data_IF_733766847310
#
_entry.id   IF_733766847310
#
_cell.length_a   1.000
_cell.length_b   1.000
_cell.length_c   1.000
_cell.angle_alpha   90.00
_cell.angle_beta   90.00
_cell.angle_gamma   90.00
#
_symmetry.space_group_name_H-M   'P 1'
#
loop_
_entity.id
_entity.type
_entity.pdbx_description
1 polymer ?
#
# COMPACT_ATOMS: atom_id res chain seq x y z
N UNK A 1 -4.10 -20.93 13.41
CA UNK A 1 -3.14 -20.47 12.83
C UNK A 1 -2.07 -20.40 13.60
N UNK A 2 -0.72 -20.84 12.74
CA UNK A 2 0.75 -21.08 13.21
C UNK A 2 1.07 -19.53 14.01
N UNK A 3 1.13 -19.51 15.58
CA UNK A 3 1.57 -18.58 16.06
C UNK A 3 2.81 -17.94 15.85
N UNK A 4 3.54 -18.79 15.41
CA UNK A 4 5.28 -18.36 14.58
C UNK A 4 4.80 -17.63 13.60
N UNK A 5 3.56 -18.21 12.51
CA UNK A 5 3.22 -17.11 11.28
C UNK A 5 2.89 -15.81 11.52
N UNK A 6 1.96 -15.47 13.18
CA UNK A 6 1.42 -14.31 13.55
C UNK A 6 2.38 -13.51 13.99
N UNK A 7 3.73 -14.01 14.34
CA UNK A 7 5.02 -13.43 14.94
C UNK A 7 5.43 -12.84 13.70
N UNK A 8 6.17 -13.44 12.79
CA UNK A 8 6.50 -13.01 11.91
C UNK A 8 5.40 -12.01 11.09
N UNK A 9 4.20 -12.02 11.01
CA UNK A 9 3.44 -11.18 10.30
C UNK A 9 3.21 -9.94 10.63
N UNK A 10 3.27 -10.17 12.26
CA UNK A 10 3.27 -8.79 12.83
C UNK A 10 4.56 -7.81 12.74
N UNK A 11 5.61 -8.55 12.83
CA UNK A 11 7.26 -7.95 13.04
C UNK A 11 7.08 -7.38 11.85
N UNK A 12 6.77 -8.16 10.19
CA UNK A 12 6.79 -7.55 8.99
C UNK A 12 5.81 -6.05 8.92
N UNK A 13 4.86 -6.18 9.86
CA UNK A 13 4.12 -4.90 10.29
C UNK A 13 4.28 -3.89 10.61
N UNK A 14 5.22 -3.95 11.81
CA UNK A 14 5.90 -3.27 12.82
C UNK A 14 6.59 -2.27 11.93
N UNK A 15 7.83 -3.21 10.72
CA UNK A 15 8.21 -2.89 10.58
C UNK A 15 8.11 -1.74 8.88
N UNK A 16 7.08 -2.43 8.53
CA UNK A 16 6.66 -1.42 7.75
C UNK A 16 5.81 0.14 8.23
N UNK A 17 5.78 -0.15 9.00
CA UNK A 17 5.12 0.74 10.05
C UNK A 17 6.14 1.86 10.35
N UNK A 18 7.54 1.83 10.43
CA UNK A 18 8.25 2.01 10.99
C UNK A 18 9.10 2.96 10.06
N UNK A 19 9.16 1.91 8.77
CA UNK A 19 9.80 2.18 7.74
C UNK A 19 8.62 3.85 7.11
N UNK A 20 7.21 3.73 7.02
CA UNK A 20 6.54 4.34 6.13
C UNK A 20 6.56 6.26 7.72
N UNK A 21 6.56 6.13 8.56
CA UNK A 21 6.80 6.61 9.39
C UNK A 21 8.23 7.58 9.28
N UNK A 22 9.26 7.07 8.81
CA UNK A 22 10.41 7.59 8.82
C UNK A 22 10.05 8.89 7.17
N UNK A 23 9.40 7.88 6.21
CA UNK A 23 9.55 8.45 5.09
C UNK A 23 8.38 9.52 4.98
N UNK A 24 7.88 9.60 6.03
CA UNK A 24 6.62 11.11 6.51
C UNK A 24 6.98 12.06 7.27
N UNK A 25 8.24 11.96 7.75
CA UNK A 25 9.00 12.48 8.51
C UNK A 25 8.40 13.00 9.98
N UNK A 26 7.82 11.76 10.61
CA UNK A 26 6.66 11.95 11.75
C UNK A 26 7.80 11.78 12.84
N UNK A 27 8.41 12.82 13.68
CA UNK A 27 9.23 11.83 14.57
C UNK A 27 8.46 11.47 16.00
N UNK A 28 7.07 11.57 15.94
CA UNK A 28 6.03 11.21 16.96
C UNK A 28 5.75 9.33 16.90
N UNK A 29 6.49 9.32 18.18
CA UNK A 29 6.57 7.69 17.98
C UNK A 29 7.49 6.53 17.74
N UNK A 30 8.57 7.00 17.18
CA UNK A 30 9.55 6.46 16.19
C UNK A 30 10.58 5.30 17.90
N UNK A 31 10.47 5.57 18.86
CA UNK A 31 11.00 4.58 20.07
C UNK A 31 10.08 3.49 20.88
N UNK A 32 8.67 4.24 20.45
CA UNK A 32 8.01 2.52 20.76
C UNK A 32 7.76 1.79 20.34
N UNK A 33 8.25 2.35 18.66
CA UNK A 33 7.99 0.78 17.55
C UNK A 33 8.82 0.47 17.54
N UNK A 34 10.42 0.90 17.91
CA UNK A 34 11.60 0.55 17.55
C UNK A 34 11.68 -0.44 18.72
N UNK A 35 11.30 -0.32 19.93
CA UNK A 35 11.08 -1.17 21.08
C UNK A 35 10.37 -2.15 20.69
N UNK A 36 8.82 -2.29 20.34
CA UNK A 36 8.20 -3.38 20.10
C UNK A 36 8.78 -4.24 18.98
N UNK A 37 9.33 -3.86 17.85
CA UNK A 37 9.96 -4.21 17.03
C UNK A 37 11.22 -5.60 17.59
N UNK A 38 12.24 -4.67 18.79
CA UNK A 38 12.77 -5.67 19.27
C UNK A 38 12.58 -6.31 20.43
N UNK A 39 11.52 -6.20 20.98
CA UNK A 39 11.04 -7.50 22.33
C UNK A 39 9.93 -8.52 21.11
N UNK A 40 9.19 -8.26 20.05
CA UNK A 40 8.70 -9.37 19.47
C UNK A 40 9.89 -10.15 18.89
N UNK A 41 11.05 -9.89 17.97
CA UNK A 41 12.35 -10.34 17.49
C UNK A 41 12.90 -10.96 18.30
N UNK A 42 13.31 -10.72 19.74
CA UNK A 42 13.41 -11.31 21.23
C UNK A 42 12.79 -12.58 20.77
N UNK A 43 11.30 -12.77 20.37
CA UNK A 43 10.30 -13.93 20.89
C UNK A 43 10.57 -14.95 19.99
N UNK A 44 10.94 -14.72 19.05
CA UNK A 44 11.26 -15.85 17.68
C UNK A 44 12.29 -16.57 17.73
N UNK A 45 12.20 -17.72 17.52
CA UNK A 45 13.42 -18.64 17.24
C UNK A 45 14.88 -17.94 16.62
N UNK A 46 16.02 -18.30 16.88
CA UNK A 46 17.05 -17.13 16.33
C UNK A 46 17.55 -17.76 15.16
N UNK A 47 16.68 -18.89 14.08
CA UNK A 47 17.62 -19.19 12.82
C UNK A 47 16.00 -18.69 12.08
N UNK A 48 14.89 -18.50 12.53
CA UNK A 48 13.86 -17.75 12.05
C UNK A 48 14.21 -16.29 11.60
N UNK A 49 14.91 -15.59 12.66
CA UNK A 49 15.07 -14.52 13.07
C UNK A 49 15.87 -14.25 12.05
N UNK A 50 17.09 -14.79 12.03
CA UNK A 50 18.03 -14.83 11.25
C UNK A 50 18.01 -14.81 9.49
N UNK A 51 16.78 -15.65 9.36
CA UNK A 51 16.30 -15.83 7.74
C UNK A 51 15.48 -14.60 7.74
N UNK A 52 14.56 -14.26 8.73
CA UNK A 52 14.06 -12.87 8.26
C UNK A 52 14.78 -11.47 8.23
N UNK A 53 15.45 -11.30 9.07
CA UNK A 53 16.68 -10.12 8.51
C UNK A 53 17.39 -10.46 7.38
N UNK A 54 17.85 -11.30 7.17
CA UNK A 54 18.21 -12.15 5.43
C UNK A 54 17.37 -11.36 4.47
N UNK A 55 16.31 -11.87 4.39
CA UNK A 55 15.01 -11.45 3.72
C UNK A 55 14.74 -9.97 3.71
N UNK A 56 14.75 -9.11 5.01
CA UNK A 56 14.31 -7.86 5.09
C UNK A 56 15.23 -7.41 4.26
N UNK A 57 16.61 -7.56 4.71
CA UNK A 57 17.66 -6.64 4.02
C UNK A 57 17.65 -7.17 2.18
N UNK A 58 17.05 -7.55 1.87
CA UNK A 58 16.86 -7.97 0.27
C UNK A 58 15.63 -7.51 -0.31
N UNK A 59 14.74 -7.49 0.57
CA UNK A 59 13.25 -7.44 0.13
C UNK A 59 12.23 -6.73 1.05
N UNK A 60 11.70 -5.95 0.62
CA UNK A 60 10.78 -4.91 1.71
C UNK A 60 9.81 -5.68 2.71
N UNK A 61 9.05 -7.27 1.52
CA UNK A 61 8.78 -8.09 2.10
C UNK A 61 9.14 -9.51 2.31
N UNK A 62 9.25 -9.96 3.28
CA UNK A 62 10.48 -10.86 3.75
C UNK A 62 9.48 -12.00 3.75
N UNK A 63 8.01 -12.25 4.54
CA UNK A 63 6.81 -13.09 4.32
C UNK A 63 5.55 -12.44 4.03
N UNK A 64 4.95 -13.58 3.04
CA UNK A 64 3.88 -13.37 1.85
C UNK A 64 3.26 -14.56 1.62
N UNK A 65 1.77 -14.23 1.65
CA UNK A 65 1.09 -15.64 0.93
C UNK A 65 1.44 -15.86 -0.38
N UNK A 66 0.95 -17.64 -0.11
CA UNK A 66 0.59 -17.85 -1.64
C UNK A 66 -0.86 -17.85 -1.66
N UNK A 67 -1.11 -17.48 -3.00
CA UNK A 67 -2.33 -17.70 -3.07
C UNK A 67 -2.36 -17.98 -4.74
N UNK A 68 -3.55 -18.93 -4.82
CA UNK A 68 -3.82 -20.08 -6.37
C UNK A 68 -2.23 -20.84 -6.49
N UNK A 69 -1.80 -20.90 -5.68
CA UNK A 69 -0.37 -21.64 -5.94
C UNK A 69 1.14 -20.95 -6.12
N UNK A 70 0.76 -19.34 -6.19
CA UNK A 70 1.56 -18.61 -6.44
C UNK A 70 2.35 -17.76 -5.05
N UNK A 71 3.57 -17.53 -5.36
CA UNK A 71 4.19 -16.71 -4.00
C UNK A 71 3.34 -15.00 -4.24
N UNK A 72 3.43 -14.77 -3.87
CA UNK A 72 3.11 -13.30 -3.70
C UNK A 72 4.21 -12.19 -3.51
N UNK A 73 5.01 -12.91 -3.64
CA UNK A 73 6.46 -12.16 -3.17
C UNK A 73 7.13 -11.46 -4.74
N UNK A 74 6.94 -13.25 -5.28
CA UNK A 74 7.93 -12.97 -6.66
C UNK A 74 6.81 -13.49 -7.89
N UNK A 75 5.92 -13.60 -7.61
CA UNK A 75 5.00 -14.16 -8.65
C UNK A 75 4.61 -14.98 -9.68
N UNK A 76 5.90 -15.84 -8.77
CA UNK A 76 6.12 -17.74 -9.44
C UNK A 76 5.09 -18.91 -8.92
N UNK A 77 4.73 -19.11 -9.49
CA UNK A 77 4.14 -20.38 -9.72
C UNK A 77 4.73 -21.49 -8.73
N UNK A 78 4.36 -22.01 -7.84
CA UNK A 78 5.57 -22.74 -6.61
C UNK A 78 5.32 -24.28 -7.45
N UNK A 79 6.21 -25.22 -7.25
CA UNK A 79 5.99 -26.82 -7.61
C UNK A 79 4.46 -27.14 -7.08
N UNK A 80 4.07 -28.19 -7.62
CA UNK A 80 2.78 -28.14 -7.26
C UNK A 80 2.76 -29.35 -6.10
N UNK A 81 4.03 -30.16 -6.16
CA UNK A 81 4.33 -30.72 -4.42
C UNK A 81 4.26 -30.11 -3.33
N UNK A 82 4.86 -28.74 -3.66
CA UNK A 82 5.09 -28.01 -2.77
C UNK A 82 4.02 -27.01 -2.45
N UNK A 83 3.25 -26.63 -3.34
CA UNK A 83 1.99 -25.54 -3.18
C UNK A 83 1.14 -26.56 -2.47
N UNK A 84 0.94 -27.86 -2.86
CA UNK A 84 0.03 -29.22 -1.92
C UNK A 84 0.79 -29.07 -0.33
N UNK A 85 1.80 -29.30 -0.27
CA UNK A 85 2.75 -29.46 1.11
C UNK A 85 2.17 -28.37 1.55
N UNK A 86 2.00 -27.09 1.11
CA UNK A 86 1.76 -25.84 1.88
C UNK A 86 0.47 -25.49 2.36
N UNK A 87 -0.25 -26.13 1.87
CA UNK A 87 -2.24 -26.08 1.76
C UNK A 87 -2.30 -27.14 2.64
N UNK A 88 -1.86 -28.26 2.74
CA UNK A 88 -2.18 -29.34 3.29
C UNK A 88 -1.37 -29.23 4.98
N UNK A 89 -0.42 -28.83 5.31
CA UNK A 89 0.69 -28.63 6.46
C UNK A 89 0.09 -27.53 7.10
N UNK A 90 -0.79 -26.40 6.45
CA UNK A 90 -0.88 -25.22 7.26
C UNK A 90 0.27 -24.58 7.80
N UNK A 91 0.97 -24.91 7.10
CA UNK A 91 2.26 -24.38 7.86
C UNK A 91 3.26 -23.27 6.61
N UNK A 92 4.39 -22.81 7.04
CA UNK A 92 5.17 -21.85 6.99
C UNK A 92 6.79 -22.73 5.97
N UNK A 93 6.58 -22.66 4.90
CA UNK A 93 8.08 -22.80 4.21
C UNK A 93 8.66 -21.86 3.08
N UNK A 94 10.22 -22.08 2.83
CA UNK A 94 10.61 -20.89 2.12
C UNK A 94 10.15 -21.44 0.41
N UNK A 95 9.59 -20.21 -0.61
CA UNK A 95 9.50 -20.06 -1.56
C UNK A 95 10.81 -20.85 -2.19
N UNK A 96 10.86 -22.00 -2.85
CA UNK A 96 12.25 -22.17 -3.78
C UNK A 96 12.88 -21.31 -4.87
N UNK A 97 11.94 -20.09 -4.89
CA UNK A 97 12.83 -19.58 -6.51
C UNK A 97 13.44 -18.34 -5.17
N UNK A 98 12.65 -17.43 -4.68
CA UNK A 98 12.90 -16.48 -3.61
C UNK A 98 13.51 -16.17 -2.57
N UNK A 99 13.37 -17.43 -1.43
CA UNK A 99 13.42 -17.77 -0.23
C UNK A 99 13.02 -17.08 0.63
N UNK A 100 11.97 -16.12 0.49
CA UNK A 100 11.18 -15.88 1.36
C UNK A 100 9.88 -16.72 2.26
N UNK A 101 9.67 -16.30 3.10
CA UNK A 101 8.76 -17.07 4.18
C UNK A 101 7.66 -16.94 3.35
N UNK A 102 6.83 -18.49 2.59
CA UNK A 102 5.60 -18.52 2.33
C UNK A 102 4.96 -18.84 3.25
N UNK A 103 3.32 -19.03 3.37
CA UNK A 103 2.38 -19.31 3.89
C UNK A 103 0.71 -19.77 3.45
N UNK A 104 0.22 -20.29 3.30
CA UNK A 104 -1.07 -20.76 2.85
C UNK A 104 -2.26 -19.10 2.45
N UNK A 105 -1.87 -18.75 1.63
CA UNK A 105 -3.06 -17.51 1.85
C UNK A 105 -4.57 -17.65 1.31
N UNK A 106 -5.51 -17.43 1.67
CA UNK A 106 -6.70 -17.38 1.29
C UNK A 106 -6.94 -16.04 -0.22
N UNK A 107 -7.89 -17.36 -0.92
CA UNK A 107 -8.28 -16.96 -2.46
C UNK A 107 -7.65 -17.87 -3.56
N UNK A 108 -8.54 -17.28 -4.39
CA UNK A 108 -8.30 -17.81 -5.98
C UNK A 108 -7.00 -16.94 -6.73
N UNK A 109 -6.53 -16.97 -7.93
CA UNK A 109 -5.72 -16.23 -8.43
C UNK A 109 -6.34 -14.95 -8.77
N UNK A 110 -6.09 -13.66 -8.53
CA UNK A 110 -7.02 -12.91 -8.95
C UNK A 110 -6.54 -12.19 -10.29
N UNK A 111 -6.97 -12.69 -11.42
CA UNK A 111 -7.04 -12.09 -12.78
C UNK A 111 -7.98 -10.55 -13.09
N UNK A 112 -7.09 -9.62 -12.75
CA UNK A 112 -8.03 -8.26 -13.30
C UNK A 112 -8.45 -8.58 -15.03
N UNK A 113 -9.88 -8.33 -14.82
CA UNK A 113 -10.22 -8.24 -16.54
C UNK A 113 -9.73 -6.98 -17.45
N UNK A 114 -8.70 -5.88 -17.24
CA UNK A 114 -8.05 -5.22 -17.92
C UNK A 114 -6.14 -5.05 -17.83
N UNK A 115 -5.83 -6.37 -17.25
CA UNK A 115 -4.30 -6.36 -17.86
C UNK A 115 -4.53 -7.00 -19.37
N UNK A 116 -5.87 -7.28 -19.42
CA UNK A 116 -5.27 -8.04 -21.05
C UNK A 116 -6.07 -7.02 -21.91
N UNK A 117 -5.17 -5.68 -22.94
CA UNK A 117 -4.99 -5.07 -23.56
C UNK A 117 -4.72 -3.56 -23.68
N UNK A 118 -3.51 -3.18 -23.32
CA UNK A 118 -2.80 -2.18 -24.15
C UNK A 118 -1.41 -2.79 -23.79
N UNK A 119 -0.95 -3.22 -24.76
CA UNK A 119 0.54 -2.86 -25.50
C UNK A 119 0.76 -1.51 -25.04
N UNK A 120 1.05 -0.81 -24.08
CA UNK A 120 1.12 0.37 -23.57
C UNK A 120 2.66 0.13 -23.76
N UNK A 121 3.22 1.55 -24.04
CA UNK A 121 5.01 2.04 -23.77
C UNK A 121 4.83 2.15 -21.95
N UNK A 122 6.00 1.27 -21.41
CA UNK A 122 6.15 1.63 -20.26
C UNK A 122 5.85 3.31 -19.58
N UNK A 123 5.00 3.55 -19.11
CA UNK A 123 4.95 4.67 -18.30
C UNK A 123 5.70 4.96 -17.74
N UNK A 124 6.32 6.23 -17.17
CA UNK A 124 7.31 6.69 -16.57
C UNK A 124 6.84 7.96 -15.83
N UNK A 125 7.48 8.36 -14.62
CA UNK A 125 6.88 8.78 -13.24
C UNK A 125 5.54 8.53 -12.16
N UNK A 126 4.72 9.37 -12.37
CA UNK A 126 3.70 9.39 -11.19
C UNK A 126 2.65 7.99 -12.63
N UNK A 127 2.56 8.12 -13.54
CA UNK A 127 1.57 7.64 -14.50
C UNK A 127 1.73 6.12 -14.45
N UNK A 128 3.08 5.60 -13.99
CA UNK A 128 3.40 4.24 -13.47
C UNK A 128 2.47 3.64 -12.05
N UNK A 129 1.77 4.62 -11.40
CA UNK A 129 0.75 4.29 -10.38
C UNK A 129 -0.41 5.35 -10.16
N UNK A 130 -0.88 5.86 -11.41
CA UNK A 130 -2.38 6.15 -11.45
C UNK A 130 -2.41 6.19 -12.70
N UNK A 131 -3.75 6.76 -13.13
CA UNK A 131 -4.69 7.65 -13.98
C UNK A 131 -5.10 8.55 -14.29
N UNK A 132 -5.74 9.66 -15.24
CA UNK A 132 -6.99 10.83 -15.30
C UNK A 132 -8.33 10.26 -14.55
N UNK A 133 -8.00 8.86 -14.98
CA UNK A 133 -9.79 8.09 -14.67
C UNK A 133 -9.95 7.72 -13.01
N UNK A 134 -8.91 8.26 -12.54
CA UNK A 134 -8.78 7.78 -10.78
C UNK A 134 -8.35 9.07 -9.95
N UNK A 135 -9.21 10.15 -10.47
CA UNK A 135 -8.68 11.55 -10.14
C UNK A 135 -10.15 11.81 -9.52
N UNK A 136 -10.58 12.54 -8.38
CA UNK A 136 -12.19 12.68 -8.13
C UNK A 136 -11.37 14.20 -7.44
N UNK A 137 -11.67 15.17 -8.26
CA UNK A 137 -11.42 16.47 -8.18
C UNK A 137 -12.49 17.34 -6.98
N UNK A 138 -13.68 16.77 -7.12
CA UNK A 138 -14.89 17.04 -5.39
C UNK A 138 -14.59 16.11 -4.97
N UNK A 139 -14.34 15.59 -4.14
CA UNK A 139 -15.24 14.61 -3.28
C UNK A 139 -16.19 15.17 -2.33
N UNK A 140 -17.77 14.21 -2.87
CA UNK A 140 -18.65 14.38 -1.69
C UNK A 140 -18.97 14.15 -0.52
N UNK A 141 -18.31 13.36 -0.02
CA UNK A 141 -17.89 12.72 1.49
C UNK A 141 -17.37 13.65 2.58
N UNK A 142 -18.29 13.04 3.55
CA UNK A 142 -18.16 14.37 4.37
C UNK A 142 -17.50 13.29 5.86
N UNK A 143 -17.06 12.19 5.66
CA UNK A 143 -16.39 11.48 6.74
C UNK A 143 -15.16 10.68 6.27
N UNK A 144 -14.51 10.01 7.18
CA UNK A 144 -13.38 9.62 6.43
C UNK A 144 -13.53 7.68 5.82
N UNK A 145 -15.13 7.43 6.11
CA UNK A 145 -15.31 6.23 5.72
C UNK A 145 -16.48 6.51 4.53
N UNK A 146 -16.93 7.54 4.19
CA UNK A 146 -17.43 8.01 2.97
C UNK A 146 -16.17 8.33 1.72
N UNK A 147 -15.21 9.14 2.24
CA UNK A 147 -13.89 9.72 1.43
C UNK A 147 -13.62 8.12 0.60
N UNK A 148 -12.87 6.94 1.71
CA UNK A 148 -12.37 5.68 1.42
C UNK A 148 -13.15 5.22 0.45
N UNK A 149 -14.63 4.94 0.82
CA UNK A 149 -15.66 4.55 -0.19
C UNK A 149 -15.61 4.86 -1.67
N UNK A 150 -15.65 6.68 -1.53
CA UNK A 150 -15.38 6.92 -2.94
C UNK A 150 -14.10 6.53 -3.67
N UNK A 151 -13.17 7.03 -3.51
CA UNK A 151 -12.02 6.63 -3.57
C UNK A 151 -11.34 5.00 -3.83
N UNK A 152 -12.30 4.10 -3.39
CA UNK A 152 -12.15 2.36 -4.22
C UNK A 152 -13.23 2.45 -5.03
N UNK A 153 -14.44 3.53 -4.77
CA UNK A 153 -15.53 3.04 -5.94
C UNK A 153 -14.83 3.38 -7.38
N UNK A 154 -14.29 4.10 -7.58
CA UNK A 154 -13.71 4.48 -8.58
C UNK A 154 -12.42 3.35 -9.17
N UNK A 155 -11.87 2.76 -8.32
CA UNK A 155 -11.01 2.06 -8.47
C UNK A 155 -11.70 0.84 -9.24
N UNK A 156 -13.15 0.70 -8.47
CA UNK A 156 -13.41 -0.63 -8.68
C UNK A 156 -14.26 -0.42 -10.15
N UNK A 157 -14.72 0.64 -10.36
CA UNK A 157 -15.77 1.27 -11.55
C UNK A 157 -14.88 1.17 -12.81
N UNK A 158 -13.73 1.27 -12.76
CA UNK A 158 -12.36 1.20 -13.58
C UNK A 158 -11.88 0.12 -13.92
N UNK A 159 -12.27 -1.06 -13.37
CA UNK A 159 -11.74 -2.03 -13.30
C UNK A 159 -9.99 -2.18 -12.60
N UNK A 160 -9.96 -2.18 -11.68
CA UNK A 160 -8.32 -1.81 -11.28
C UNK A 160 -8.80 -3.00 -9.66
N UNK A 161 -10.02 -2.69 -9.27
CA UNK A 161 -10.29 -3.73 -8.44
C UNK A 161 -11.36 -4.60 -8.48
N UNK A 162 -11.27 -5.78 -8.01
CA UNK A 162 -12.53 -6.83 -8.17
C UNK A 162 -13.27 -6.66 -6.87
N UNK A 163 -12.67 -6.59 -5.79
CA UNK A 163 -13.36 -6.39 -4.11
C UNK A 163 -13.59 -5.71 -3.72
N UNK A 164 -14.35 -4.52 -3.94
CA UNK A 164 -14.42 -2.97 -3.24
C UNK A 164 -14.60 -3.74 -1.84
N UNK A 165 -15.78 -4.81 -1.47
CA UNK A 165 -16.54 -4.50 0.18
C UNK A 165 -15.02 -4.98 0.82
N UNK A 166 -14.23 -6.58 0.45
CA UNK A 166 -13.30 -6.57 1.08
C UNK A 166 -12.02 -5.53 1.15
N UNK A 167 -11.80 -4.86 0.24
CA UNK A 167 -10.89 -3.92 0.32
C UNK A 167 -11.59 -2.42 1.08
N UNK A 168 -12.80 -2.36 1.39
CA UNK A 168 -13.19 -1.26 1.94
C UNK A 168 -12.82 -1.41 3.60
N UNK A 169 -12.81 -2.82 3.79
CA UNK A 169 -12.97 -3.63 5.28
C UNK A 169 -11.03 -3.43 5.94
N UNK A 170 -10.90 -3.98 4.70
CA UNK A 170 -9.41 -3.54 5.11
C UNK A 170 -8.35 -2.08 5.03
N UNK A 171 -8.79 -1.54 4.62
CA UNK A 171 -8.84 0.37 4.46
C UNK A 171 -9.17 0.78 5.97
N UNK A 172 -10.62 0.45 6.06
CA UNK A 172 -10.80 0.44 7.68
C UNK A 172 -9.99 0.25 8.79
N UNK A 173 -10.15 -1.04 8.86
CA UNK A 173 -8.92 -1.80 9.88
C UNK A 173 -7.45 -0.99 9.89
N UNK A 174 -7.24 -0.87 8.71
CA UNK A 174 -5.83 0.07 8.62
C UNK A 174 -6.07 1.47 9.19
N UNK A 175 -6.45 1.91 8.76
CA UNK A 175 -6.92 3.47 8.99
C UNK A 175 -7.76 3.96 10.66
N UNK A 176 -7.90 2.18 11.32
CA UNK A 176 -8.06 2.66 12.83
C UNK A 176 -6.86 2.09 13.56
N UNK A 177 -5.52 1.74 12.99
CA UNK A 177 -4.59 1.36 14.30
C UNK A 177 -4.02 2.71 13.93
N UNK A 178 -3.62 3.71 12.91
CA UNK A 178 -3.05 4.53 13.07
C UNK A 178 -3.66 5.61 12.07
N UNK A 179 -4.16 6.75 12.19
CA UNK A 179 -4.67 7.35 11.06
C UNK A 179 -3.38 7.88 9.97
N UNK A 180 -3.78 7.91 8.66
CA UNK A 180 -2.68 8.24 7.71
C UNK A 180 -2.82 9.31 7.21
N UNK A 181 -3.33 10.34 7.96
CA UNK A 181 -3.08 11.95 7.82
C UNK A 181 -2.26 12.38 8.45
N UNK A 182 -1.36 13.30 7.68
CA UNK A 182 -0.29 13.56 7.89
C UNK A 182 0.01 15.46 8.15
N UNK A 183 1.18 15.61 7.65
CA UNK A 183 0.87 17.85 7.53
C UNK A 183 0.70 17.78 6.41
N UNK A 184 0.73 19.50 5.94
CA UNK A 184 0.37 19.77 4.88
C UNK A 184 -1.60 19.53 4.45
N UNK A 185 -2.20 18.73 5.28
CA UNK A 185 -3.51 18.80 4.72
C UNK A 185 -3.81 17.26 3.67
N UNK A 186 -2.63 16.57 3.90
CA UNK A 186 -2.82 15.08 3.03
C UNK A 186 -2.59 13.77 3.86
N UNK A 187 -3.24 12.78 3.11
CA UNK A 187 -3.65 11.63 3.66
C UNK A 187 -3.16 10.37 2.72
N UNK A 188 -2.61 9.31 2.99
CA UNK A 188 -2.62 7.95 2.19
C UNK A 188 -2.59 7.09 2.90
N UNK A 189 -4.52 6.97 3.10
CA UNK A 189 -4.96 5.56 3.05
C UNK A 189 -4.14 4.63 2.20
N UNK A 190 -3.69 3.47 2.76
CA UNK A 190 -3.73 2.20 2.04
C UNK A 190 -3.83 0.37 2.33
N UNK A 191 -3.59 -0.05 1.29
CA UNK A 191 -4.09 -1.40 1.78
C UNK A 191 -2.77 -2.32 1.14
N UNK A 192 -2.17 -3.18 1.71
CA UNK A 192 -0.62 -4.02 1.12
C UNK A 192 -1.67 -5.84 1.10
N UNK A 193 -1.15 -6.32 0.36
CA UNK A 193 -1.61 -7.53 0.08
C UNK A 193 -2.74 -7.81 -1.04
N UNK A 194 -2.92 -6.61 -1.39
CA UNK A 194 -3.76 -6.63 -2.49
C UNK A 194 -3.63 -7.17 -4.56
N UNK A 195 -3.92 -8.21 -4.42
CA UNK A 195 -2.80 -9.30 -5.90
C UNK A 195 -4.02 -8.76 -7.12
N UNK A 196 -2.96 -9.33 -8.19
CA UNK A 196 -4.04 -8.74 -9.01
C UNK A 196 -3.23 -7.69 -10.17
N UNK A 197 -2.35 -6.63 -9.42
CA UNK A 197 -2.76 -5.80 -10.41
C UNK A 197 -0.84 -5.12 -10.04
N UNK A 198 -0.98 -3.74 -10.39
CA UNK A 198 0.16 -3.07 -9.93
C UNK A 198 0.28 -2.57 -8.48
N UNK A 199 1.03 -1.65 -7.83
CA UNK A 199 1.34 -0.58 -7.37
C UNK A 199 -0.38 0.57 -7.53
N UNK A 200 -1.14 0.84 -7.39
CA UNK A 200 -2.32 1.86 -7.90
C UNK A 200 -2.80 2.98 -7.02
N UNK A 201 -2.79 4.02 -7.30
CA UNK A 201 -3.69 4.87 -6.33
C UNK A 201 -4.51 5.27 -6.97
N UNK A 202 -5.76 5.83 -6.40
CA UNK A 202 -6.94 6.91 -6.54
C UNK A 202 -6.51 8.40 -5.63
N UNK A 203 -6.64 9.61 -6.62
CA UNK A 203 -6.42 11.03 -5.29
C UNK A 203 -7.97 11.67 -5.75
N UNK A 204 -8.58 12.25 -4.74
CA UNK A 204 -9.53 12.74 -3.89
C UNK A 204 -9.04 13.95 -3.35
N UNK A 205 -9.99 15.08 -3.82
CA UNK A 205 -10.00 16.30 -3.43
C UNK A 205 -11.41 17.01 -2.39
N UNK A 206 -10.65 17.38 -1.11
CA UNK A 206 -12.14 17.91 -0.60
C UNK A 206 -11.56 19.33 -0.20
N UNK A 207 -12.30 20.41 -0.60
CA UNK A 207 -11.93 21.75 -0.77
C UNK A 207 -11.71 22.49 0.57
N UNK A 208 -12.78 21.99 1.03
CA UNK A 208 -13.31 22.59 2.51
C UNK A 208 -12.45 21.42 3.50
N UNK A 209 -11.35 20.88 3.48
CA UNK A 209 -11.32 19.86 4.04
C UNK A 209 -12.39 18.98 4.69
N UNK A 210 -11.44 17.75 5.23
CA UNK A 210 -12.08 16.56 5.75
C UNK A 210 -11.37 16.27 7.18
N UNK A 211 -11.92 16.03 8.22
CA UNK A 211 -11.79 14.95 9.83
C UNK A 211 -11.08 13.87 9.10
N UNK A 212 -10.03 13.99 9.27
CA UNK A 212 -9.24 12.48 8.99
C UNK A 212 -8.65 12.14 9.70
N UNK A 213 -7.94 12.22 10.92
CA UNK A 213 -7.47 12.28 11.68
C UNK A 213 -5.83 12.51 11.66
N UNK A 214 -5.73 13.65 11.38
CA UNK A 214 -4.40 14.26 11.06
C UNK A 214 -4.02 15.11 12.51
N UNK A 215 -2.80 14.92 12.61
CA UNK A 215 -2.00 16.09 14.10
C UNK A 215 -2.73 17.07 14.40
N UNK A 216 -2.98 17.49 15.91
CA UNK A 216 -3.73 18.74 16.45
C UNK A 216 -5.32 19.15 15.39
N UNK A 217 -5.71 17.79 15.11
CA UNK A 217 -7.27 18.00 14.57
C UNK A 217 -7.13 18.96 13.56
N UNK A 218 -6.41 18.75 12.49
CA UNK A 218 -6.02 19.82 11.34
C UNK A 218 -6.96 18.83 10.32
N UNK A 219 -7.70 19.43 9.36
CA UNK A 219 -8.23 19.06 8.04
C UNK A 219 -7.36 18.42 6.98
N UNK A 220 -7.79 17.22 6.33
CA UNK A 220 -6.77 16.55 5.36
C UNK A 220 -7.83 17.47 4.20
N UNK A 221 -7.40 17.76 2.92
CA UNK A 221 -7.69 18.08 1.72
C UNK A 221 -7.60 17.26 0.38
N UNK A 222 -6.25 16.61 0.12
CA UNK A 222 -5.63 16.18 -0.66
C UNK A 222 -5.84 14.19 -0.37
N UNK A 223 -6.38 13.37 -0.84
CA UNK A 223 -6.18 12.06 -0.34
C UNK A 223 -5.90 10.83 -1.30
N UNK A 224 -4.28 10.60 -1.23
CA UNK A 224 -4.16 9.58 -1.86
C UNK A 224 -4.61 7.61 -1.63
N UNK A 225 -5.23 7.11 -2.13
CA UNK A 225 -5.67 5.94 -1.57
C UNK A 225 -4.92 5.16 -2.07
N UNK A 226 -3.76 4.24 -2.11
CA UNK A 226 -3.02 3.28 -2.23
C UNK A 226 -3.36 2.06 -2.27
N UNK A 227 -3.05 1.08 -3.43
CA UNK A 227 -3.22 0.05 -3.50
C UNK A 227 -2.21 -1.28 -3.68
N UNK A 228 -1.53 -2.18 -2.68
CA UNK A 228 0.16 -2.53 -2.67
C UNK A 228 0.33 -3.82 -2.73
N UNK A 229 0.49 -4.51 -3.78
CA UNK A 229 0.74 -5.69 -4.07
C UNK A 229 1.62 -6.06 -3.55
N UNK A 230 2.23 -7.38 -2.89
CA UNK A 230 3.37 -7.33 -1.99
C UNK A 230 4.80 -7.40 -3.27
N UNK A 231 4.65 -8.09 -4.43
CA UNK A 231 5.89 -7.69 -5.51
C UNK A 231 6.39 -6.09 -5.45
N UNK A 232 5.51 -5.35 -5.21
CA UNK A 232 5.99 -3.54 -5.28
C UNK A 232 5.74 -3.33 -4.02
N UNK A 233 5.86 -3.78 -2.97
CA UNK A 233 5.77 -2.58 -1.56
C UNK A 233 7.37 -1.54 -1.73
N UNK A 234 8.16 -2.53 -2.49
CA UNK A 234 9.62 -1.34 -2.56
C UNK A 234 9.37 0.07 -3.05
N UNK A 235 8.20 -0.14 -3.94
CA UNK A 235 7.93 1.07 -4.95
C UNK A 235 6.60 2.11 -4.29
N UNK A 236 6.32 1.81 -3.05
CA UNK A 236 5.28 2.27 -2.53
C UNK A 236 6.25 3.15 -1.58
N UNK A 237 7.30 2.85 -1.23
CA UNK A 237 8.17 4.21 -0.21
C UNK A 237 8.16 4.90 -0.67
N UNK A 238 8.86 4.62 -2.36
CA UNK A 238 9.28 5.27 -3.24
C UNK A 238 8.35 6.74 -3.69
N UNK A 239 7.23 6.21 -3.77
CA UNK A 239 6.00 6.89 -4.37
C UNK A 239 5.89 7.97 -3.12
N UNK A 240 5.11 7.52 -2.02
CA UNK A 240 5.56 8.35 -0.52
C UNK A 240 6.02 9.23 -0.46
N UNK A 241 6.77 9.05 -0.17
CA UNK A 241 8.35 9.33 -0.28
C UNK A 241 8.67 10.96 -1.63
N UNK A 242 8.16 10.68 -2.66
CA UNK A 242 8.15 11.49 -3.78
C UNK A 242 7.03 12.46 -3.66
N UNK A 243 5.30 12.19 -3.23
CA UNK A 243 4.12 12.99 -3.14
C UNK A 243 4.81 13.96 -2.04
N UNK A 244 5.48 12.99 -0.39
CA UNK A 244 4.97 14.23 0.41
C UNK A 244 6.35 15.53 0.12
N UNK A 245 7.25 15.24 -0.85
CA UNK A 245 8.36 16.02 -0.91
C UNK A 245 7.87 16.78 -2.55
N UNK A 246 6.96 16.68 -3.08
CA UNK A 246 6.14 17.50 -4.05
C UNK A 246 5.31 18.06 -3.10
N UNK A 247 4.43 17.84 -2.58
CA UNK A 247 3.33 18.43 -1.49
C UNK A 247 3.74 19.26 -0.51
N UNK A 248 5.30 19.14 0.02
CA UNK A 248 5.84 19.83 0.87
C UNK A 248 5.64 21.54 0.55
N UNK A 249 5.72 21.74 -0.73
CA UNK A 249 5.57 23.32 -1.06
C UNK A 249 3.98 23.40 -1.25
N UNK A 250 3.54 24.71 -0.61
CA UNK A 250 1.93 25.40 -0.72
C UNK A 250 2.16 25.72 -2.30
N UNK A 251 2.58 26.16 -2.92
CA UNK A 251 1.77 26.56 -4.23
C UNK A 251 1.88 24.84 -5.43
N UNK A 252 2.23 24.21 -4.85
CA UNK A 252 2.05 22.72 -5.41
C UNK A 252 0.70 22.14 -5.10
N UNK A 253 0.43 22.34 -4.01
CA UNK A 253 -1.17 22.06 -3.20
C UNK A 253 -2.09 23.04 -3.64
N UNK A 254 -1.65 24.26 -4.09
CA UNK A 254 -2.67 25.27 -4.36
C UNK A 254 -3.25 25.04 -5.51
N UNK A 255 -2.26 24.74 -6.44
CA UNK A 255 -2.28 24.60 -7.88
C UNK A 255 -3.06 23.08 -7.77
N UNK A 256 -2.97 22.13 -7.34
CA UNK A 256 -3.61 20.73 -7.28
C UNK A 256 -5.16 21.15 -7.17
N UNK A 257 -5.58 21.99 -5.94
CA UNK A 257 -6.70 22.56 -5.11
C UNK A 257 -7.79 23.19 -5.97
N UNK A 258 -6.88 23.90 -6.95
CA UNK A 258 -7.26 24.78 -8.10
C UNK A 258 -8.35 23.73 -9.27
N UNK A 259 -7.95 22.72 -9.53
CA UNK A 259 -7.97 21.90 -10.51
C UNK A 259 -9.83 21.09 -10.16
N UNK A 260 -10.47 21.76 -11.34
CA UNK A 260 -12.22 21.29 -11.54
C UNK A 260 -12.06 20.04 -12.16
N UNK A 261 -11.21 19.65 -13.21
CA UNK A 261 -11.82 18.34 -13.71
C UNK A 261 -10.89 17.34 -13.77
N UNK A 262 -11.27 16.02 -13.91
CA UNK A 262 -10.38 14.69 -13.70
C UNK A 262 -8.98 15.53 -14.69
N UNK A 263 -9.03 15.44 -16.02
CA UNK A 263 -7.97 15.74 -17.20
C UNK A 263 -7.06 16.90 -16.27
N UNK A 264 -7.73 18.00 -15.73
CA UNK A 264 -6.80 18.97 -15.35
C UNK A 264 -6.44 18.43 -13.69
N UNK A 265 -6.52 18.12 -13.02
CA UNK A 265 -5.90 17.33 -11.95
C UNK A 265 -4.71 16.67 -12.14
N UNK A 266 -5.18 15.61 -13.31
CA UNK A 266 -4.30 14.58 -13.79
C UNK A 266 -2.61 15.42 -14.55
N UNK A 267 -3.20 16.24 -14.95
CA UNK A 267 -2.31 16.79 -16.05
C UNK A 267 -1.06 18.31 -14.74
N UNK A 268 -2.17 18.29 -13.74
CA UNK A 268 -1.17 19.56 -12.68
C UNK A 268 -0.57 17.96 -11.66
N UNK A 269 -1.18 16.83 -11.42
CA UNK A 269 -0.44 16.27 -10.74
C UNK A 269 1.25 15.49 -11.31
N UNK A 270 0.80 15.63 -12.41
CA UNK A 270 2.12 14.80 -13.89
C UNK A 270 3.18 15.79 -13.68
N UNK A 271 2.97 17.30 -13.84
CA UNK A 271 3.68 18.28 -14.17
C UNK A 271 4.12 18.31 -12.57
N UNK A 272 3.53 18.26 -12.07
CA UNK A 272 4.20 18.75 -10.44
C UNK A 272 5.10 17.63 -10.11
N UNK A 273 4.28 16.47 -10.17
CA UNK A 273 5.48 15.20 -9.59
C UNK A 273 6.93 15.03 -10.53
N UNK A 274 6.89 15.41 -12.11
CA UNK A 274 7.79 14.91 -12.28
C UNK A 274 9.79 14.95 -12.01
N UNK A 275 9.63 16.16 -11.06
CA UNK A 275 10.65 15.75 -10.34
C UNK A 275 11.03 15.21 -9.27
N UNK A 276 10.31 14.68 -8.67
CA UNK A 276 10.33 13.40 -7.14
C UNK A 276 9.93 12.25 -7.40
N UNK A 277 9.29 11.65 -8.40
CA UNK A 277 8.76 10.56 -8.76
C UNK A 277 9.39 10.43 -10.41
N UNK A 278 9.93 9.43 -10.59
CA UNK A 278 10.64 9.07 -11.71
C UNK A 278 10.17 7.77 -12.54
#
# INVERSE_FOLDING_TARGET
>A
MNKLLNQLIQLQDLNFTLAEQQALLSDTCLMELEESIKVLSQNLPKQILSLFDTLQSRYTTAVVPVTGGICSGCGVALPTSQAYELYVTKDIMQCPRCARIIYPGEGSPRQLKRITKTADKPSAGISRFSSNRLMIPALKAKTREETLSELIGIMATEGFIEDPKSLMTAALNREAIVPTAVEHGLAFPHVRGVEGGGLIFSLGIKKQGIKFGAPKDRLTRIIFFIVIPFAASAFYLQLIAGLMETFREADARDKLLAASTQDEMWKVLTALTKKTIK
#
